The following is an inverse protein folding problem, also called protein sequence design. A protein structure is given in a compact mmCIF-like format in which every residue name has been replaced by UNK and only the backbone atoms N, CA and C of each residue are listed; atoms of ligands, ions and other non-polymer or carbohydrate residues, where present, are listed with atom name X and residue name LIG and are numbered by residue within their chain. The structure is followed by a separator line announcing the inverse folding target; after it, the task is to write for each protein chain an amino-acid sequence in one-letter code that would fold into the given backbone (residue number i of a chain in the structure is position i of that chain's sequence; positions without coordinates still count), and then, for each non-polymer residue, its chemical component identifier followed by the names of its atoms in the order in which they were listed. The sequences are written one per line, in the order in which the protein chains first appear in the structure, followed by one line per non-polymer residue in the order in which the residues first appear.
data_IF_072214187839
#
_entry.id   IF_072214187839
#
_cell.length_a   1.000
_cell.length_b   1.000
_cell.length_c   1.000
_cell.angle_alpha   90.00
_cell.angle_beta   90.00
_cell.angle_gamma   90.00
#
_symmetry.space_group_name_H-M   'P 1'
#
loop_
_entity.id
_entity.type
_entity.pdbx_description
1 polymer ?
#
# COMPACT_ATOMS: atom_id res chain seq x y z
N UNK A 1 6.36 13.22 5.20
CA UNK A 1 5.38 13.50 5.45
C UNK A 1 4.55 13.95 6.82
N UNK A 2 5.40 13.42 7.84
CA UNK A 2 5.29 14.12 8.96
C UNK A 2 5.62 15.14 8.98
N UNK A 3 6.55 16.30 8.59
CA UNK A 3 7.23 17.73 8.55
C UNK A 3 5.74 18.02 7.70
N UNK A 4 4.62 17.72 7.42
CA UNK A 4 3.13 18.11 6.56
C UNK A 4 4.04 18.55 4.66
N UNK A 5 4.80 17.67 4.44
CA UNK A 5 5.45 17.74 2.84
C UNK A 5 4.43 16.32 2.39
N UNK A 6 3.84 16.63 1.14
CA UNK A 6 3.40 15.57 0.93
C UNK A 6 3.89 15.63 -0.41
N UNK A 7 4.25 16.77 -1.02
CA UNK A 7 4.11 16.76 -2.11
C UNK A 7 5.98 15.86 -3.04
N UNK A 8 6.70 16.06 -1.71
CA UNK A 8 8.05 15.38 -1.79
C UNK A 8 8.02 13.92 -2.04
N UNK A 9 7.37 12.94 -1.24
CA UNK A 9 6.93 11.99 -1.00
C UNK A 9 6.31 11.65 -2.61
N UNK A 10 5.39 12.09 -3.05
CA UNK A 10 4.66 12.18 -4.12
C UNK A 10 5.89 12.03 -5.13
N UNK A 11 6.47 12.77 -5.66
CA UNK A 11 7.53 12.93 -6.57
C UNK A 11 8.11 11.54 -6.72
N UNK A 12 8.79 11.31 -5.30
CA UNK A 12 9.57 9.81 -5.46
C UNK A 12 8.85 8.65 -5.59
N UNK A 13 7.61 8.52 -5.27
CA UNK A 13 6.58 7.62 -6.07
C UNK A 13 6.37 7.57 -7.48
N UNK A 14 5.95 8.66 -7.81
CA UNK A 14 5.93 9.07 -9.17
C UNK A 14 7.54 8.64 -10.11
N UNK A 15 8.42 9.19 -9.49
CA UNK A 15 9.66 8.97 -10.47
C UNK A 15 9.72 7.24 -10.32
N UNK A 16 9.64 6.82 -9.45
CA UNK A 16 10.18 5.11 -8.92
C UNK A 16 8.70 4.57 -9.92
N UNK A 17 7.88 4.90 -10.00
CA UNK A 17 6.70 4.41 -11.28
C UNK A 17 7.37 4.29 -12.43
N UNK A 18 7.89 5.40 -12.73
CA UNK A 18 8.22 6.13 -14.08
C UNK A 18 9.22 4.77 -14.51
N UNK A 19 10.33 5.31 -13.61
CA UNK A 19 11.40 3.80 -13.83
C UNK A 19 11.15 2.58 -14.01
N UNK A 20 10.26 2.39 -13.18
CA UNK A 20 10.03 0.92 -13.34
C UNK A 20 8.74 0.34 -14.60
N UNK A 21 8.19 1.78 -14.76
CA UNK A 21 7.64 1.09 -16.12
C UNK A 21 8.67 0.88 -17.09
N UNK A 22 9.28 1.94 -17.09
CA UNK A 22 10.40 1.98 -18.22
C UNK A 22 11.52 1.28 -18.16
N UNK A 23 11.77 0.47 -17.01
CA UNK A 23 12.94 -0.61 -16.58
C UNK A 23 11.89 -1.95 -17.22
N UNK A 24 9.99 -2.13 -17.09
CA UNK A 24 10.16 -3.63 -17.14
C UNK A 24 9.76 -3.71 -18.86
N UNK A 25 9.39 -2.30 -19.39
CA UNK A 25 9.39 -2.13 -20.80
C UNK A 25 10.83 -2.95 -21.09
N UNK A 26 12.14 -2.10 -20.66
CA UNK A 26 13.20 -2.62 -21.72
C UNK A 26 13.60 -3.81 -21.22
N UNK A 27 13.72 -4.41 -20.07
CA UNK A 27 14.15 -5.64 -19.37
C UNK A 27 13.25 -6.68 -20.07
N UNK A 28 11.85 -6.69 -19.56
CA UNK A 28 10.73 -7.63 -20.33
C UNK A 28 10.73 -7.82 -21.72
N UNK A 29 9.96 -6.59 -22.26
CA UNK A 29 10.07 -6.71 -23.52
C UNK A 29 10.85 -6.58 -24.45
N UNK A 30 11.82 -5.83 -24.22
CA UNK A 30 13.37 -5.82 -25.08
C UNK A 30 14.64 -6.71 -25.14
N UNK A 31 15.25 -7.01 -23.67
CA UNK A 31 15.11 -8.20 -23.38
C UNK A 31 15.11 -9.63 -22.95
N UNK A 32 13.67 -9.64 -23.12
CA UNK A 32 13.12 -11.06 -23.09
C UNK A 32 13.28 -12.07 -21.57
N UNK A 33 13.80 -11.02 -20.60
CA UNK A 33 14.18 -11.43 -19.42
C UNK A 33 13.19 -11.57 -18.50
N UNK A 34 11.80 -11.98 -18.90
CA UNK A 34 11.03 -12.58 -18.11
C UNK A 34 10.12 -12.06 -16.54
N UNK A 35 10.31 -12.74 -15.73
CA UNK A 35 10.32 -12.26 -14.61
C UNK A 35 11.52 -11.94 -13.78
N UNK A 36 12.44 -12.47 -13.85
CA UNK A 36 13.50 -11.68 -14.26
C UNK A 36 13.81 -10.28 -13.98
N UNK A 37 13.61 -9.93 -15.17
CA UNK A 37 13.60 -8.83 -15.90
C UNK A 37 12.68 -7.53 -14.77
N UNK A 38 11.55 -7.66 -14.40
CA UNK A 38 10.56 -7.08 -13.63
C UNK A 38 10.63 -7.26 -12.34
N UNK A 39 11.77 -7.94 -11.84
CA UNK A 39 12.37 -7.63 -10.73
C UNK A 39 13.34 -7.17 -10.18
N UNK A 40 14.36 -7.27 -11.74
CA UNK A 40 15.37 -6.26 -11.58
C UNK A 40 15.29 -4.92 -11.83
N UNK A 41 13.95 -4.49 -12.49
CA UNK A 41 13.64 -3.04 -13.04
C UNK A 41 13.00 -2.78 -11.91
N UNK A 42 12.14 -3.13 -10.99
CA UNK A 42 11.60 -2.96 -9.48
C UNK A 42 12.25 -2.77 -8.10
N UNK A 43 13.52 -3.37 -8.32
CA UNK A 43 14.90 -3.04 -7.28
C UNK A 43 15.61 -1.58 -7.76
N UNK A 44 15.97 -1.65 -9.37
CA UNK A 44 16.74 -0.27 -9.56
C UNK A 44 15.78 1.13 -9.51
N UNK A 45 14.65 0.87 -9.85
CA UNK A 45 13.23 1.95 -9.34
C UNK A 45 13.37 2.33 -8.24
N UNK A 46 13.55 1.25 -7.01
CA UNK A 46 13.39 1.58 -5.68
C UNK A 46 14.90 2.26 -4.80
N UNK A 47 15.87 1.32 -5.55
CA UNK A 47 16.87 2.57 -5.04
C UNK A 47 17.50 3.60 -6.06
N UNK A 48 16.49 3.53 -7.05
CA UNK A 48 16.79 5.52 -7.73
C UNK A 48 15.72 6.52 -6.48
N UNK A 49 15.04 5.62 -6.34
CA UNK A 49 13.90 6.48 -5.57
C UNK A 49 14.46 7.28 -4.22
N UNK A 50 15.26 6.25 -3.39
CA UNK A 50 15.73 5.87 -2.52
C UNK A 50 17.64 7.29 -3.02
N UNK A 51 17.69 7.17 -3.77
CA UNK A 51 19.10 7.96 -3.97
C UNK A 51 18.36 9.60 -4.60
N UNK A 52 17.46 9.65 -5.27
CA UNK A 52 16.31 10.86 -5.32
C UNK A 52 16.04 11.60 -3.80
N UNK A 53 15.53 10.70 -2.84
CA UNK A 53 15.07 11.00 -2.11
C UNK A 53 15.77 11.51 -0.55
N UNK A 54 16.73 10.73 -0.45
CA UNK A 54 18.35 11.02 0.10
C UNK A 54 18.78 12.75 -0.40
N UNK A 55 19.46 12.72 -1.96
CA UNK A 55 19.71 14.33 -2.49
C UNK A 55 18.60 15.46 -1.91
N UNK A 56 17.54 15.07 -2.25
CA UNK A 56 16.40 16.27 -1.99
C UNK A 56 16.68 16.56 -0.60
N UNK A 57 16.56 15.03 0.50
CA UNK A 57 16.92 16.03 2.08
C UNK A 57 17.97 16.59 2.57
N UNK A 58 18.73 16.43 1.61
CA UNK A 58 20.12 17.33 1.81
C UNK A 58 20.47 18.67 1.20
N UNK A 59 19.69 18.39 0.11
CA UNK A 59 19.20 20.17 -0.19
C UNK A 59 17.85 20.71 0.20
N UNK A 60 17.18 20.34 1.27
CA UNK A 60 16.24 20.57 1.75
C UNK A 60 16.97 21.34 2.86
N UNK A 61 16.29 22.36 3.30
CA UNK A 61 16.55 23.03 4.97
C UNK A 61 15.65 22.33 5.72
N UNK A 62 16.17 21.76 6.98
CA UNK A 62 15.42 20.77 7.77
C UNK A 62 15.29 21.85 8.89
N UNK A 63 14.11 21.83 9.65
CA UNK A 63 13.77 22.45 10.76
C UNK A 63 14.69 22.25 11.62
N UNK A 64 15.55 21.14 12.02
CA UNK A 64 16.34 20.63 13.06
C UNK A 64 18.12 20.39 11.89
N UNK A 65 19.07 20.36 12.15
CA UNK A 65 20.18 20.11 12.48
C UNK A 65 20.29 18.26 12.71
N UNK A 66 20.90 17.63 11.66
CA UNK A 66 21.40 16.06 11.63
C UNK A 66 22.97 15.98 12.49
N UNK A 67 22.36 15.67 13.55
CA UNK A 67 24.42 15.71 14.11
C UNK A 67 24.71 14.38 14.53
N UNK A 68 25.70 13.62 14.34
CA UNK A 68 26.26 12.71 14.44
C UNK A 68 25.86 11.73 15.63
N UNK A 69 25.53 12.92 16.87
CA UNK A 69 24.90 12.02 18.35
C UNK A 69 23.43 11.44 17.86
N UNK A 70 22.80 11.91 17.34
CA UNK A 70 21.54 11.69 16.71
C UNK A 70 21.83 10.38 16.52
N UNK A 71 22.43 9.33 15.98
CA UNK A 71 22.68 8.23 15.32
C UNK A 71 22.75 7.20 16.35
N UNK A 72 22.91 7.99 17.45
CA UNK A 72 23.23 6.58 18.72
C UNK A 72 22.07 6.37 19.64
N UNK A 73 21.90 5.23 20.39
CA UNK A 73 20.33 4.28 20.54
C UNK A 73 20.28 5.76 21.74
N UNK A 74 18.77 5.92 22.07
CA UNK A 74 18.56 6.80 22.65
C UNK A 74 17.21 6.12 22.85
N UNK A 75 16.30 7.10 24.26
CA UNK A 75 15.03 6.62 24.38
C UNK A 75 13.75 6.76 23.57
N UNK A 76 14.13 7.34 22.55
CA UNK A 76 13.02 7.45 21.28
C UNK A 76 13.27 6.91 20.26
N UNK A 77 14.36 5.91 20.24
CA UNK A 77 14.46 4.72 19.42
C UNK A 77 14.02 3.51 20.17
N UNK A 78 14.35 3.16 21.56
CA UNK A 78 13.41 2.22 22.02
C UNK A 78 11.59 2.65 22.28
N UNK A 79 11.45 3.32 22.21
CA UNK A 79 9.87 4.25 21.78
C UNK A 79 9.42 3.35 20.41
N UNK A 80 10.28 3.71 19.46
CA UNK A 80 9.87 3.75 18.55
C UNK A 80 9.78 2.09 18.21
N UNK A 81 10.59 1.13 18.62
CA UNK A 81 10.97 -0.29 18.57
C UNK A 81 9.47 -0.78 19.14
N UNK A 82 9.40 0.04 20.08
CA UNK A 82 8.16 -0.67 21.64
C UNK A 82 7.02 -0.25 20.43
N UNK A 83 6.48 0.46 19.52
CA UNK A 83 5.09 0.76 18.62
C UNK A 83 5.55 -0.10 17.43
N UNK A 84 6.82 0.13 16.86
CA UNK A 84 6.77 -0.42 15.42
C UNK A 84 7.11 -2.06 15.51
N UNK A 85 8.01 -2.40 16.31
CA UNK A 85 7.99 -3.92 16.13
C UNK A 85 6.43 -5.06 16.79
N UNK A 86 5.43 -4.44 17.39
CA UNK A 86 4.23 -5.12 16.96
C UNK A 86 3.39 -4.79 15.42
N UNK A 87 3.76 -3.37 15.40
CA UNK A 87 2.99 -3.69 13.65
C UNK A 87 3.53 -4.37 12.15
N UNK A 88 5.02 -4.75 12.87
CA UNK A 88 5.53 -5.24 12.09
C UNK A 88 5.13 -6.87 12.62
N UNK A 89 5.08 -7.50 13.24
CA UNK A 89 4.31 -8.33 13.69
C UNK A 89 3.79 -8.72 13.08
N UNK A 90 2.58 -7.79 13.27
CA UNK A 90 1.65 -7.59 12.75
C UNK A 90 0.97 -8.19 11.16
N UNK A 91 1.72 -7.17 10.65
CA UNK A 91 1.87 -6.78 9.31
C UNK A 91 2.83 -8.43 8.63
N UNK A 92 3.58 -8.60 9.23
CA UNK A 92 4.50 -9.75 8.71
C UNK A 92 2.95 -11.51 8.80
N UNK A 93 2.54 -11.73 10.04
CA UNK A 93 1.40 -12.60 10.13
C UNK A 93 0.65 -12.52 9.37
N UNK A 94 -0.19 -11.62 9.09
CA UNK A 94 -1.05 -11.07 8.00
C UNK A 94 -0.48 -12.05 6.74
N UNK A 95 0.54 -11.30 6.27
CA UNK A 95 1.44 -11.85 5.13
C UNK A 95 1.31 -12.99 5.10
N UNK A 96 1.83 -13.74 6.24
CA UNK A 96 1.91 -15.00 6.21
C UNK A 96 0.67 -15.66 6.09
N UNK A 97 -0.32 -14.99 6.38
CA UNK A 97 -1.77 -15.90 6.37
C UNK A 97 -1.94 -15.94 5.10
N UNK A 98 -1.67 -14.68 4.57
CA UNK A 98 -2.54 -14.78 2.87
C UNK A 98 -1.50 -15.75 2.25
N UNK A 99 -0.58 -15.95 2.20
CA UNK A 99 0.37 -16.83 1.77
C UNK A 99 -0.18 -18.34 1.86
N UNK A 100 -0.60 -18.87 2.84
CA UNK A 100 -1.05 -20.12 3.52
C UNK A 100 -2.67 -19.91 2.82
N UNK A 101 -3.25 -19.46 2.98
CA UNK A 101 -4.97 -19.30 1.46
C UNK A 101 -4.42 -19.37 0.40
N UNK A 102 -3.08 -18.48 0.37
CA UNK A 102 -2.96 -19.44 -1.69
C UNK A 102 -2.51 -20.32 -1.65
N UNK A 103 -1.63 -21.02 -0.51
CA UNK A 103 -1.74 -22.54 -0.69
C UNK A 103 -2.39 -23.21 -0.75
N UNK A 104 -3.98 -22.72 0.08
CA UNK A 104 -4.30 -23.59 0.29
C UNK A 104 -5.50 -23.72 -0.96
N UNK A 105 -5.73 -22.48 -1.33
CA UNK A 105 -6.45 -22.16 -2.71
C UNK A 105 -6.06 -23.17 -3.75
N UNK A 106 -4.66 -23.41 -4.52
CA UNK A 106 -4.25 -23.70 -5.37
C UNK A 106 -3.77 -25.01 -5.13
N UNK A 107 -4.79 -25.79 -4.32
CA UNK A 107 -4.83 -27.07 -3.85
C UNK A 107 -6.52 -27.63 -4.83
N UNK A 108 -7.24 -26.52 -4.48
CA UNK A 108 -8.57 -26.57 -5.29
C UNK A 108 -8.90 -26.88 -6.77
N UNK A 109 -7.54 -26.47 -7.34
CA UNK A 109 -7.52 -26.88 -8.85
C UNK A 109 -7.30 -24.99 -9.74
N UNK A 110 -7.02 -24.69 -11.00
CA UNK A 110 -6.61 -24.04 -11.70
C UNK A 110 -7.90 -23.07 -11.38
N UNK A 111 -9.51 -23.24 -11.48
CA UNK A 111 -9.90 -22.07 -11.69
C UNK A 111 -10.62 -21.59 -10.40
N UNK A 112 -10.30 -22.27 -9.12
CA UNK A 112 -10.66 -21.79 -8.06
C UNK A 112 -9.28 -21.00 -7.69
N UNK A 113 -8.25 -21.41 -7.89
CA UNK A 113 -7.33 -20.29 -7.85
C UNK A 113 -6.75 -19.30 -8.88
N UNK A 114 -7.34 -19.15 -10.12
CA UNK A 114 -7.89 -18.19 -10.31
C UNK A 114 -8.45 -17.15 -9.70
N UNK A 115 -9.86 -17.41 -10.08
CA UNK A 115 -10.89 -16.90 -9.02
C UNK A 115 -10.81 -15.84 -8.27
N UNK A 116 -9.53 -17.18 -7.21
CA UNK A 116 -8.91 -16.08 -6.02
C UNK A 116 -8.26 -14.90 -6.55
N UNK A 117 -7.03 -15.48 -7.60
CA UNK A 117 -6.69 -14.23 -7.78
C UNK A 117 -7.04 -13.10 -8.93
N UNK A 118 -8.38 -13.14 -9.28
CA UNK A 118 -9.20 -12.22 -9.85
C UNK A 118 -9.41 -11.51 -8.74
N UNK A 119 -10.59 -12.24 -7.50
CA UNK A 119 -10.70 -11.52 -6.48
C UNK A 119 -9.81 -10.58 -5.73
N UNK A 120 -8.35 -10.93 -5.04
CA UNK A 120 -7.31 -10.76 -4.70
C UNK A 120 -7.47 -8.80 -5.65
N UNK A 121 -6.87 -9.05 -6.58
CA UNK A 121 -7.15 -8.14 -7.55
C UNK A 121 -7.88 -6.88 -7.11
N UNK A 122 -9.22 -7.43 -7.24
CA UNK A 122 -10.48 -6.11 -6.98
C UNK A 122 -10.58 -5.58 -5.74
N UNK A 123 -10.37 -6.66 -4.75
CA UNK A 123 -10.20 -6.43 -3.49
C UNK A 123 -9.12 -5.39 -3.21
N UNK A 124 -7.85 -5.65 -3.74
CA UNK A 124 -6.42 -5.17 -4.07
C UNK A 124 -6.67 -3.36 -4.43
N UNK A 125 -7.51 -3.03 -5.61
CA UNK A 125 -7.83 -2.07 -5.97
C UNK A 125 -9.25 -0.96 -4.95
N UNK A 126 -10.19 -1.85 -4.28
CA UNK A 126 -10.82 -1.61 -3.56
C UNK A 126 -10.72 -1.09 -2.35
N UNK A 127 -9.12 -1.28 -2.17
CA UNK A 127 -8.39 -0.86 -0.56
C UNK A 127 -7.25 -0.14 -0.72
N UNK A 128 -6.98 0.79 -1.75
CA UNK A 128 -6.92 1.78 -2.03
C UNK A 128 -7.21 3.26 -1.57
N UNK A 129 -8.44 3.42 -2.18
CA UNK A 129 -8.99 4.43 -1.24
C UNK A 129 -9.39 4.34 0.01
N UNK A 130 -9.59 3.33 0.74
CA UNK A 130 -9.31 3.34 2.33
C UNK A 130 -7.85 3.85 2.57
N UNK A 131 -6.85 2.51 2.10
CA UNK A 131 -5.76 2.89 2.13
C UNK A 131 -4.76 4.46 2.51
N UNK A 132 -5.44 4.59 1.03
CA UNK A 132 -4.77 6.58 1.57
C UNK A 132 -5.67 7.25 2.60
N UNK A 133 -6.96 7.16 2.79
CA UNK A 133 -7.35 8.34 3.87
C UNK A 133 -6.77 7.17 5.21
N UNK A 134 -6.31 6.24 5.88
CA UNK A 134 -6.23 5.82 7.46
C UNK A 134 -4.68 6.72 6.88
N UNK A 135 -3.62 6.64 5.96
CA UNK A 135 -2.42 7.26 5.81
C UNK A 135 -2.37 8.82 6.20
N UNK A 136 -3.64 9.23 6.15
CA UNK A 136 -3.74 10.89 5.95
C UNK A 136 -4.39 11.54 7.35
N UNK A 137 -4.80 10.40 7.44
CA UNK A 137 -5.57 10.30 8.84
C UNK A 137 -4.70 10.35 10.45
N UNK A 138 -3.85 9.40 9.90
CA UNK A 138 -2.71 9.25 10.74
C UNK A 138 -1.88 10.36 10.95
N UNK A 139 -1.60 10.70 9.71
CA UNK A 139 -0.64 12.07 9.98
C UNK A 139 -1.41 13.44 10.31
N UNK A 140 -2.22 13.40 10.09
CA UNK A 140 -3.23 14.91 10.00
C UNK A 140 -3.44 14.87 12.11
N UNK A 141 -3.84 13.29 12.08
CA UNK A 141 -4.18 13.38 13.72
C UNK A 141 -3.28 13.19 14.75
N UNK A 142 -1.83 12.63 14.22
CA UNK A 142 -0.72 12.91 15.19
C UNK A 142 -0.03 14.04 14.95
N UNK A 143 0.08 15.11 14.16
CA UNK A 143 -0.06 16.59 13.84
C UNK A 143 -1.05 17.44 14.66
N UNK A 144 -1.93 16.89 14.61
CA UNK A 144 -2.99 17.90 15.68
C UNK A 144 -2.56 17.38 17.10
N UNK A 145 -2.29 16.40 18.00
CA UNK A 145 -2.14 15.87 19.34
C UNK A 145 -0.98 16.76 19.43
N UNK A 146 0.30 15.80 18.49
CA UNK A 146 1.72 17.21 18.80
C UNK A 146 1.35 18.42 18.67
N UNK A 147 0.48 19.32 18.26
CA UNK A 147 0.09 20.49 18.88
C UNK A 147 -0.75 21.22 19.55
N UNK A 148 -0.75 20.03 20.58
CA UNK A 148 -1.74 20.11 22.03
C UNK A 148 -3.33 20.14 21.31
N UNK A 149 -3.50 20.11 19.97
CA UNK A 149 -5.15 20.29 19.63
C UNK A 149 -5.87 19.51 19.44
N UNK A 150 -6.05 18.55 20.43
CA UNK A 150 -7.30 17.54 20.79
C UNK A 150 -8.66 17.15 20.26
N UNK A 151 -9.53 18.91 20.55
CA UNK A 151 -10.66 18.56 19.96
C UNK A 151 -10.56 18.73 18.33
N UNK A 152 -9.53 19.33 17.42
CA UNK A 152 -9.51 19.10 16.39
C UNK A 152 -9.29 18.04 15.95
N UNK A 153 -7.89 17.37 16.73
CA UNK A 153 -7.80 15.64 16.51
C UNK A 153 -8.87 14.77 16.39
N UNK A 154 -10.07 14.89 17.52
CA UNK A 154 -10.88 14.14 18.06
C UNK A 154 -12.04 14.01 16.13
N UNK A 155 -12.35 15.39 16.16
CA UNK A 155 -13.17 15.84 15.04
C UNK A 155 -12.80 15.68 13.78
N UNK A 156 -11.24 15.79 13.29
CA UNK A 156 -10.77 15.17 11.84
C UNK A 156 -10.99 13.23 12.33
N UNK A 157 -10.46 12.65 13.30
CA UNK A 157 -10.75 11.21 13.12
C UNK A 157 -12.36 10.58 13.06
N UNK A 158 -13.45 11.66 13.48
CA UNK A 158 -14.43 10.89 13.17
C UNK A 158 -14.93 11.35 12.22
N UNK A 159 -14.75 12.39 11.88
CA UNK A 159 -14.83 12.64 10.15
C UNK A 159 -14.43 11.93 9.38
N UNK A 160 -12.87 11.47 9.32
CA UNK A 160 -12.44 10.35 8.41
C UNK A 160 -13.06 8.77 8.73
N UNK A 161 -13.13 8.78 9.98
CA UNK A 161 -14.33 7.41 10.22
C UNK A 161 -15.38 7.14 9.82
N UNK A 162 -16.27 8.79 9.39
CA UNK A 162 -17.52 8.68 8.57
C UNK A 162 -17.59 8.25 7.04
N UNK A 163 -16.36 9.15 6.62
CA UNK A 163 -16.19 9.53 5.22
C UNK A 163 -15.54 7.35 4.87
N UNK A 164 -14.46 6.95 5.62
CA UNK A 164 -14.11 6.08 5.54
C UNK A 164 -15.31 4.51 5.47
N UNK A 165 -16.48 5.16 6.44
CA UNK A 165 -17.65 4.18 6.27
C UNK A 165 -18.29 3.91 5.06
N UNK A 166 -18.27 5.26 4.22
CA UNK A 166 -19.43 5.87 3.42
C UNK A 166 -18.70 5.19 2.12
N UNK A 167 -17.22 5.49 1.48
CA UNK A 167 -16.41 4.65 0.93
C UNK A 167 -17.04 2.86 0.89
N UNK A 168 -16.97 2.30 2.14
CA UNK A 168 -16.70 0.99 2.38
C UNK A 168 -18.43 0.47 1.75
N UNK A 169 -18.76 1.53 2.24
CA UNK A 169 -20.63 0.98 1.48
C UNK A 169 -20.91 1.15 0.47
N UNK A 170 -20.28 2.08 -0.41
CA UNK A 170 -19.96 2.23 -1.74
C UNK A 170 -19.49 1.14 -2.21
N UNK A 171 -18.59 0.48 -1.76
CA UNK A 171 -17.83 -0.46 -2.43
C UNK A 171 -18.32 -1.66 -2.35
N UNK A 172 -18.81 -1.93 -1.05
CA UNK A 172 -19.82 -3.08 -0.75
C UNK A 172 -21.31 -3.27 -1.66
N UNK A 173 -21.61 -2.14 -2.29
CA UNK A 173 -22.80 -1.62 -3.29
C UNK A 173 -22.37 -2.26 -4.37
N UNK A 174 -21.00 -1.88 -4.63
CA UNK A 174 -20.33 -2.03 -6.35
C UNK A 174 -20.16 -3.54 -6.28
N UNK A 175 -19.84 -3.87 -5.48
CA UNK A 175 -19.66 -5.26 -5.25
C UNK A 175 -20.93 -6.10 -5.30
N UNK A 176 -21.51 -6.06 -4.36
CA UNK A 176 -22.53 -7.03 -4.30
C UNK A 176 -23.70 -6.90 -6.22
N UNK A 177 -23.81 -5.59 -6.83
CA UNK A 177 -24.50 -4.96 -7.96
C UNK A 177 -24.07 -5.82 -8.57
N UNK A 178 -22.58 -5.28 -9.19
CA UNK A 178 -21.57 -5.47 -10.42
C UNK A 178 -20.44 -6.49 -9.83
N UNK A 179 -20.46 -7.76 -9.26
CA UNK A 179 -19.31 -8.09 -9.25
C UNK A 179 -18.88 -8.99 -10.26
N UNK A 180 -19.85 -9.37 -10.82
CA UNK A 180 -19.94 -9.73 -11.90
C UNK A 180 -18.96 -9.24 -13.02
N UNK A 181 -19.55 -7.87 -13.62
CA UNK A 181 -19.11 -7.18 -14.18
C UNK A 181 -17.23 -6.38 -13.89
N UNK A 182 -17.40 -6.54 -12.41
CA UNK A 182 -15.69 -6.36 -12.22
C UNK A 182 -15.17 -7.29 -12.31
N UNK A 183 -15.21 -8.50 -12.47
CA UNK A 183 -14.36 -9.55 -12.85
C UNK A 183 -14.18 -9.95 -14.12
N UNK A 184 -15.13 -9.77 -14.51
CA UNK A 184 -15.38 -9.27 -16.39
C UNK A 184 -13.91 -8.55 -16.74
N UNK A 185 -13.98 -7.43 -15.88
CA UNK A 185 -12.43 -7.20 -16.39
C UNK A 185 -10.96 -7.77 -16.28
N UNK A 186 -10.87 -8.52 -15.51
CA UNK A 186 -9.85 -9.61 -14.91
C UNK A 186 -9.46 -10.35 -16.00
N UNK A 187 -10.79 -11.60 -16.37
CA UNK A 187 -10.91 -12.44 -17.07
C UNK A 187 -12.15 -12.70 -17.65
N UNK A 188 -12.22 -13.60 -19.05
CA UNK A 188 -12.92 -13.86 -20.07
C UNK A 188 -13.65 -15.11 -19.71
N UNK A 189 -13.04 -15.90 -18.67
CA UNK A 189 -13.86 -17.15 -18.55
C UNK A 189 -14.57 -16.88 -17.47
N UNK A 190 -15.72 -17.94 -18.32
CA UNK A 190 -17.46 -17.76 -16.83
C UNK A 190 -17.29 -18.34 -15.66
N UNK A 191 -16.24 -19.33 -15.94
CA UNK A 191 -16.01 -20.13 -14.81
C UNK A 191 -15.07 -19.19 -13.63
N UNK A 192 -14.15 -18.99 -13.95
CA UNK A 192 -12.74 -18.04 -12.96
C UNK A 192 -14.01 -16.62 -12.74
N UNK A 193 -14.73 -16.23 -13.22
CA UNK A 193 -15.66 -14.91 -12.74
C UNK A 193 -16.72 -15.22 -11.79
N UNK A 194 -17.17 -16.62 -12.03
CA UNK A 194 -18.47 -16.78 -11.12
C UNK A 194 -17.56 -17.13 -9.65
N UNK A 195 -16.64 -18.08 -9.77
CA UNK A 195 -15.71 -18.62 -8.56
C UNK A 195 -15.17 -16.93 -7.61
N UNK A 196 -14.85 -16.03 -8.62
CA UNK A 196 -14.05 -14.56 -7.82
C UNK A 196 -15.47 -13.82 -7.31
N UNK A 197 -16.80 -14.02 -8.38
CA UNK A 197 -17.51 -13.33 -7.55
C UNK A 197 -17.87 -14.30 -6.15
N UNK A 198 -18.52 -15.20 -5.94
CA UNK A 198 -18.49 -15.81 -5.17
C UNK A 198 -17.05 -16.01 -3.59
N UNK A 199 -15.96 -15.38 -4.03
CA UNK A 199 -14.98 -15.19 -3.37
C UNK A 199 -15.44 -13.82 -2.42
N UNK A 200 -15.72 -12.79 -3.68
CA UNK A 200 -16.50 -11.35 -2.96
C UNK A 200 -17.37 -11.23 -2.34
N UNK A 201 -18.10 -12.25 -1.97
CA UNK A 201 -19.48 -12.10 -1.34
C UNK A 201 -19.28 -12.71 -0.03
N UNK A 202 -18.48 -13.42 0.38
CA UNK A 202 -17.88 -14.30 1.47
C UNK A 202 -17.03 -13.29 2.06
#
# INVERSE_FOLDING_TARGET
RGLGDSRSPLLFVLIACIVNVAGDLVLVAGFRMDATGAAIATVLAQALSVVFAVLLLLKKDLPFAIVKSDFRWNPQCRNFLRIGLPLALQEFLTQISFLALCAFVNRLGLEASSGYGVACKIVNFAMLVPSALMQSMASFVSQNIGAGKKKRAKKSMLTGIGVGVTIGCVVFALILLKGDLLAGIFSTDPAVIRNAYDYLKG
#
